data_IF_152614472746
#
_entry.id   IF_152614472746
#
_cell.length_a   1.000
_cell.length_b   1.000
_cell.length_c   1.000
_cell.angle_alpha   90.00
_cell.angle_beta   90.00
_cell.angle_gamma   90.00
#
_symmetry.space_group_name_H-M   'P 1'
#
loop_
_entity.id
_entity.type
_entity.pdbx_description
1 polymer ?
#
# COMPACT_ATOMS: atom_id res chain seq x y z
N UNK A 1 -7.49 3.66 -22.22
CA UNK A 1 -6.51 4.86 -22.72
C UNK A 1 -5.91 4.89 -23.85
N UNK A 2 -6.00 5.50 -24.59
CA UNK A 2 -4.97 5.69 -26.14
C UNK A 2 -3.55 6.03 -25.57
N UNK A 3 -2.32 5.77 -26.57
CA UNK A 3 -1.00 5.90 -26.15
C UNK A 3 -0.50 7.51 -26.13
N UNK A 4 -1.63 8.38 -27.18
CA UNK A 4 -1.58 10.02 -26.91
C UNK A 4 -1.44 10.29 -25.05
N UNK A 5 -2.37 9.88 -24.50
CA UNK A 5 -2.79 10.39 -22.98
C UNK A 5 -1.50 10.34 -22.50
N UNK A 6 -0.65 8.94 -22.73
CA UNK A 6 0.61 8.62 -21.64
C UNK A 6 1.52 9.58 -22.06
N UNK A 7 2.02 9.64 -23.21
CA UNK A 7 2.50 10.29 -23.63
C UNK A 7 2.72 11.86 -23.19
N UNK A 8 1.50 12.70 -22.94
CA UNK A 8 0.99 13.57 -22.23
C UNK A 8 1.21 13.60 -21.10
N UNK A 9 0.96 12.48 -20.25
CA UNK A 9 1.37 12.11 -18.85
C UNK A 9 3.29 12.02 -18.60
N UNK A 10 4.06 11.76 -19.47
CA UNK A 10 5.23 11.17 -19.12
C UNK A 10 6.11 12.74 -19.99
N UNK A 11 6.43 13.43 -18.95
CA UNK A 11 7.43 13.96 -19.43
C UNK A 11 6.97 16.00 -19.44
N UNK A 12 6.35 16.33 -18.56
CA UNK A 12 6.45 17.74 -17.86
C UNK A 12 6.15 17.99 -16.75
N UNK A 13 6.91 18.72 -16.33
CA UNK A 13 6.58 19.46 -14.63
C UNK A 13 5.64 20.07 -14.26
N UNK A 14 4.17 20.22 -14.98
CA UNK A 14 3.15 20.76 -15.41
C UNK A 14 1.74 19.50 -15.34
N UNK A 15 0.81 20.06 -14.66
CA UNK A 15 -0.81 19.37 -14.62
C UNK A 15 -0.90 19.65 -16.62
N UNK A 16 -2.01 18.31 -16.36
CA UNK A 16 -2.84 18.54 -17.44
C UNK A 16 -3.80 19.74 -17.76
N UNK A 17 -3.90 20.67 -18.31
CA UNK A 17 -4.60 22.17 -18.22
C UNK A 17 -5.01 22.40 -19.99
N UNK A 18 -6.34 22.10 -19.87
CA UNK A 18 -7.10 22.88 -21.35
C UNK A 18 -8.04 23.80 -21.04
N UNK A 19 -8.32 24.78 -21.62
CA UNK A 19 -9.46 26.16 -21.54
C UNK A 19 -9.83 26.54 -22.84
N UNK A 20 -11.10 26.54 -22.78
CA UNK A 20 -12.22 27.02 -23.83
C UNK A 20 -11.58 27.90 -24.86
N UNK A 21 -11.02 29.53 -23.67
CA UNK A 21 -10.36 30.54 -24.38
C UNK A 21 -9.20 30.95 -25.11
N UNK A 22 -8.30 29.38 -24.95
CA UNK A 22 -6.80 29.45 -24.95
C UNK A 22 -6.58 28.68 -26.35
N UNK A 23 -5.84 29.02 -27.43
CA UNK A 23 -5.80 27.92 -28.31
C UNK A 23 -5.01 26.86 -28.81
N UNK A 24 -6.69 25.57 -28.36
CA UNK A 24 -5.86 24.58 -27.39
C UNK A 24 -6.36 23.76 -28.43
N UNK A 25 -5.36 22.41 -28.79
CA UNK A 25 -5.53 21.70 -29.72
C UNK A 25 -7.18 20.53 -29.90
N UNK A 26 -7.49 20.37 -31.24
CA UNK A 26 -8.73 19.90 -30.69
C UNK A 26 -9.40 18.27 -29.98
N UNK A 27 -8.16 17.91 -29.75
CA UNK A 27 -8.19 16.83 -28.90
C UNK A 27 -8.27 17.19 -27.50
N UNK A 28 -8.13 18.47 -27.26
CA UNK A 28 -8.03 18.88 -25.73
C UNK A 28 -9.72 19.61 -25.55
N UNK A 29 -10.33 20.04 -26.64
CA UNK A 29 -11.53 20.84 -27.04
C UNK A 29 -12.36 19.70 -26.60
N UNK A 30 -12.32 18.43 -27.08
CA UNK A 30 -12.79 17.09 -27.36
C UNK A 30 -12.92 16.50 -25.63
N UNK A 31 -11.98 16.46 -24.78
CA UNK A 31 -11.80 15.73 -23.22
C UNK A 31 -12.93 17.24 -22.57
N UNK A 32 -12.54 19.04 -22.52
CA UNK A 32 -13.36 19.61 -22.27
C UNK A 32 -14.83 19.62 -22.43
N UNK A 33 -15.22 19.32 -23.43
CA UNK A 33 -16.47 19.13 -23.83
C UNK A 33 -17.20 17.70 -22.94
N UNK A 34 -16.17 16.49 -23.29
CA UNK A 34 -16.95 15.45 -22.71
C UNK A 34 -17.24 16.20 -20.93
N UNK A 35 -16.43 16.39 -20.34
CA UNK A 35 -16.39 16.82 -18.81
C UNK A 35 -17.84 18.20 -18.71
N UNK A 36 -18.61 18.65 -19.66
CA UNK A 36 -19.31 19.86 -19.81
C UNK A 36 -18.44 20.99 -19.05
N UNK A 37 -17.50 21.52 -19.27
CA UNK A 37 -16.38 22.33 -18.52
C UNK A 37 -15.89 23.24 -19.48
N UNK A 38 -15.61 24.05 -19.07
CA UNK A 38 -14.73 25.54 -19.89
C UNK A 38 -13.46 25.51 -19.59
N UNK A 39 -12.77 25.06 -18.13
CA UNK A 39 -11.26 24.90 -18.60
C UNK A 39 -11.44 23.07 -17.16
N UNK A 40 -10.39 22.26 -17.27
CA UNK A 40 -9.59 21.65 -16.91
C UNK A 40 -8.72 21.44 -16.72
N UNK A 41 -8.32 21.16 -15.44
CA UNK A 41 -6.96 21.01 -14.93
C UNK A 41 -7.10 19.02 -14.64
N UNK A 42 -5.80 18.18 -14.64
CA UNK A 42 -5.85 17.05 -14.12
C UNK A 42 -4.66 16.85 -13.79
N UNK A 43 -4.09 16.18 -13.03
CA UNK A 43 -3.31 15.69 -12.33
C UNK A 43 -3.44 14.50 -11.65
N UNK A 44 -2.32 13.53 -12.04
CA UNK A 44 -2.22 12.03 -11.93
C UNK A 44 -1.26 12.05 -10.34
N UNK A 45 -1.98 10.98 -10.10
CA UNK A 45 -1.35 10.48 -8.73
C UNK A 45 -1.07 9.28 -8.66
N UNK A 46 0.32 9.60 -8.66
CA UNK A 46 1.45 8.00 -8.92
C UNK A 46 1.64 7.50 -7.38
N UNK A 47 1.74 6.31 -7.38
CA UNK A 47 2.39 5.63 -5.93
C UNK A 47 4.05 5.72 -6.21
N UNK A 48 4.71 5.33 -5.12
CA UNK A 48 6.04 4.99 -5.18
C UNK A 48 6.95 3.97 -6.29
N UNK A 49 6.26 3.42 -6.97
CA UNK A 49 6.67 2.14 -8.11
C UNK A 49 6.10 3.36 -9.12
N UNK A 50 5.99 4.65 -9.34
CA UNK A 50 5.31 4.99 -10.43
C UNK A 50 3.69 4.57 -10.93
N UNK A 51 3.14 3.95 -10.66
CA UNK A 51 2.31 3.42 -11.07
C UNK A 51 1.29 4.36 -10.58
N UNK A 52 0.23 4.84 -11.30
CA UNK A 52 -0.68 5.50 -11.79
C UNK A 52 -2.13 4.77 -11.10
N UNK A 53 -2.37 5.71 -9.80
CA UNK A 53 -3.38 4.95 -8.80
C UNK A 53 -4.41 5.89 -8.53
N UNK A 54 -4.68 7.14 -9.62
CA UNK A 54 -5.52 7.45 -9.13
C UNK A 54 -5.25 9.26 -10.22
N UNK A 55 -6.32 10.37 -9.92
CA UNK A 55 -6.27 11.49 -10.83
C UNK A 55 -6.59 12.60 -9.74
N UNK A 56 -6.53 13.72 -9.67
CA UNK A 56 -7.53 15.12 -9.11
C UNK A 56 -7.45 15.99 -10.25
N UNK A 57 -8.82 16.52 -10.39
CA UNK A 57 -9.32 17.01 -11.37
C UNK A 57 -10.03 18.60 -10.79
N UNK A 58 -9.89 19.35 -11.52
CA UNK A 58 -10.79 20.47 -11.43
C UNK A 58 -11.37 21.36 -12.73
N UNK A 59 -12.79 21.23 -12.55
CA UNK A 59 -13.01 22.06 -13.87
C UNK A 59 -14.28 23.38 -13.30
N UNK A 60 -13.92 24.27 -14.18
CA UNK A 60 -15.05 25.72 -14.23
C UNK A 60 -15.92 25.22 -15.16
N UNK A 61 -17.10 25.91 -15.00
CA UNK A 61 -18.59 25.94 -15.78
C UNK A 61 -18.82 27.50 -16.32
N UNK A 62 -17.87 28.59 -15.44
CA UNK A 62 -18.63 29.68 -15.51
C UNK A 62 -17.36 30.97 -16.04
N UNK A 63 -16.49 30.78 -15.70
CA UNK A 63 -14.68 31.59 -15.33
C UNK A 63 -14.01 30.87 -15.96
N UNK A 64 -13.70 31.05 -17.27
CA UNK A 64 -12.78 30.18 -18.14
C UNK A 64 -11.23 30.96 -17.47
N UNK A 65 -10.71 30.46 -16.04
CA UNK A 65 -9.44 31.73 -15.37
C UNK A 65 -8.32 30.81 -16.34
N UNK A 66 -7.63 31.63 -17.66
CA UNK A 66 -6.68 31.15 -17.72
C UNK A 66 -5.45 31.24 -16.91
N UNK A 67 -4.68 30.08 -16.71
CA UNK A 67 -3.35 30.05 -15.74
C UNK A 67 -2.11 30.70 -16.81
N UNK A 68 -1.38 31.43 -16.18
CA UNK A 68 0.13 31.33 -16.71
C UNK A 68 0.48 30.08 -16.47
N UNK A 69 1.89 30.35 -16.92
CA UNK A 69 2.98 28.92 -16.74
C UNK A 69 3.57 28.96 -15.09
N UNK A 70 3.65 30.15 -14.18
CA UNK A 70 4.25 30.06 -13.13
C UNK A 70 2.62 29.04 -12.32
N UNK A 71 1.75 29.96 -12.58
CA UNK A 71 0.42 29.19 -11.86
C UNK A 71 0.26 27.71 -11.90
N UNK A 72 0.50 27.27 -13.63
CA UNK A 72 0.59 25.89 -13.45
C UNK A 72 1.51 25.00 -12.71
N UNK A 73 3.07 25.67 -12.83
CA UNK A 73 3.76 25.74 -11.59
C UNK A 73 3.63 25.34 -10.26
N UNK A 74 2.95 26.26 -9.93
CA UNK A 74 2.95 26.39 -8.86
C UNK A 74 1.82 25.48 -7.80
N UNK A 75 0.63 24.97 -8.88
CA UNK A 75 -0.14 24.38 -8.79
C UNK A 75 0.24 22.71 -8.93
N UNK A 76 0.96 22.58 -9.82
CA UNK A 76 2.12 21.61 -10.12
C UNK A 76 2.69 21.09 -8.78
N UNK A 77 3.42 21.55 -8.10
CA UNK A 77 3.86 21.33 -6.83
C UNK A 77 3.21 21.22 -5.40
N UNK A 78 1.87 22.50 -5.60
CA UNK A 78 1.20 21.93 -4.01
C UNK A 78 0.15 20.63 -4.75
N UNK A 79 -0.10 20.25 -5.77
CA UNK A 79 -0.83 18.70 -6.20
C UNK A 79 0.18 17.74 -5.87
N UNK A 80 1.45 18.36 -6.47
CA UNK A 80 2.15 16.84 -6.14
C UNK A 80 2.49 16.92 -4.77
N UNK A 81 2.16 17.42 -3.90
CA UNK A 81 2.51 17.33 -2.53
C UNK A 81 1.28 16.64 -2.04
N UNK A 82 0.14 16.86 -2.46
CA UNK A 82 -0.94 16.62 -1.86
C UNK A 82 -1.39 14.67 -2.42
N UNK A 83 -1.05 14.45 -3.87
CA UNK A 83 -0.95 13.48 -4.72
C UNK A 83 -0.24 12.86 -3.32
N UNK A 84 1.40 12.97 -3.26
CA UNK A 84 1.89 11.60 -2.20
C UNK A 84 1.32 11.70 -1.02
N UNK A 85 0.35 12.67 -0.46
CA UNK A 85 -0.17 12.46 0.96
C UNK A 85 -1.57 11.34 0.24
N UNK A 86 -1.89 11.28 -0.51
CA UNK A 86 -3.22 10.33 -1.02
C UNK A 86 -2.66 8.85 -0.99
N UNK A 87 -1.35 8.95 -1.54
CA UNK A 87 -0.62 7.84 -2.76
C UNK A 87 -0.06 7.17 -1.09
N UNK A 88 0.17 7.86 -0.11
CA UNK A 88 0.71 7.21 1.15
C UNK A 88 -0.43 6.53 2.17
N UNK A 89 -1.34 7.34 1.91
CA UNK A 89 -2.75 7.02 2.85
C UNK A 89 -3.38 5.69 2.27
N UNK A 90 -3.62 6.19 0.86
CA UNK A 90 -4.24 4.83 0.21
C UNK A 90 -2.90 3.45 0.42
N UNK A 91 -2.06 3.49 0.65
CA UNK A 91 -1.07 2.51 0.62
C UNK A 91 -1.18 1.84 2.39
N UNK A 92 -1.58 2.71 3.26
CA UNK A 92 -1.35 2.25 4.50
C UNK A 92 -2.99 1.62 4.86
N UNK A 93 -4.14 2.05 4.16
CA UNK A 93 -5.28 1.37 4.34
C UNK A 93 -5.64 0.21 3.23
N UNK A 94 -4.96 0.22 2.46
CA UNK A 94 -4.50 -1.52 1.82
C UNK A 94 -3.50 -2.00 2.63
N UNK A 95 -2.97 -1.52 3.21
CA UNK A 95 -1.90 -2.71 4.15
C UNK A 95 -2.97 -3.33 5.45
N UNK A 96 -3.70 -2.07 5.74
CA UNK A 96 -4.60 -2.36 7.23
C UNK A 96 -5.72 -3.56 6.72
N UNK A 97 -6.53 -3.14 5.61
CA UNK A 97 -7.20 -4.09 4.61
C UNK A 97 -6.83 -5.56 4.41
N UNK A 98 -5.72 -5.45 4.13
CA UNK A 98 -5.34 -7.30 3.70
C UNK A 98 -4.82 -7.81 4.99
N UNK A 99 -4.42 -7.07 6.07
CA UNK A 99 -3.92 -7.67 7.57
C UNK A 99 -5.63 -7.56 8.27
N UNK A 100 -6.59 -7.26 7.92
CA UNK A 100 -7.43 -7.46 8.53
C UNK A 100 -8.37 -9.21 8.13
N UNK A 101 -7.87 -9.05 6.72
CA UNK A 101 -8.56 -9.53 5.55
C UNK A 101 -7.46 -11.30 6.10
N UNK A 102 -6.70 -11.14 6.01
CA UNK A 102 -5.41 -12.38 6.63
C UNK A 102 -5.67 -13.03 8.21
N UNK A 103 -6.23 -11.95 9.16
CA UNK A 103 -6.63 -11.98 10.33
C UNK A 103 -7.54 -12.65 10.40
N UNK A 104 -8.79 -12.36 9.67
CA UNK A 104 -9.98 -13.14 9.94
C UNK A 104 -10.15 -14.22 9.13
N UNK A 105 -9.17 -14.66 8.34
CA UNK A 105 -9.39 -15.96 7.82
C UNK A 105 -8.37 -16.89 8.46
N UNK A 106 -7.32 -16.26 9.21
CA UNK A 106 -6.53 -17.30 10.32
C UNK A 106 -6.93 -17.73 11.50
N UNK A 107 -8.06 -16.87 12.49
CA UNK A 107 -8.82 -16.79 13.46
C UNK A 107 -9.93 -17.59 13.24
N UNK A 108 -10.36 -17.66 11.78
CA UNK A 108 -11.58 -18.83 11.47
C UNK A 108 -11.50 -20.08 11.00
N UNK A 109 -9.70 -20.50 10.79
CA UNK A 109 -9.70 -21.48 10.32
C UNK A 109 -10.02 -23.01 10.96
N UNK A 110 -9.89 -22.82 12.79
CA UNK A 110 -10.39 -23.77 13.34
C UNK A 110 -8.85 -24.33 13.62
N UNK A 111 -7.95 -23.75 13.56
CA UNK A 111 -6.61 -24.34 14.12
C UNK A 111 -5.71 -23.00 14.62
N UNK A 112 -4.71 -23.66 15.68
CA UNK A 112 -3.80 -23.19 16.32
C UNK A 112 -2.49 -22.58 15.78
N UNK A 113 -2.48 -21.47 15.79
CA UNK A 113 -1.24 -20.51 14.69
C UNK A 113 -0.42 -19.95 15.31
N UNK A 114 0.93 -19.78 14.81
CA UNK A 114 2.01 -18.78 15.60
C UNK A 114 3.20 -18.76 14.56
N UNK A 115 3.62 -17.74 14.41
CA UNK A 115 4.86 -17.32 13.91
C UNK A 115 5.80 -16.89 14.65
N UNK A 116 7.18 -17.60 14.51
CA UNK A 116 8.48 -16.98 15.56
C UNK A 116 9.37 -16.62 14.27
N UNK A 117 10.31 -15.65 14.91
CA UNK A 117 11.60 -15.42 13.90
C UNK A 117 12.33 -17.08 14.48
N UNK A 118 12.81 -17.09 13.04
CA UNK A 118 13.97 -18.73 12.78
C UNK A 118 14.90 -18.54 13.65
N UNK A 119 15.79 -17.35 14.03
CA UNK A 119 17.16 -16.59 14.30
C UNK A 119 16.69 -16.65 15.88
N UNK A 120 16.06 -15.79 16.20
CA UNK A 120 16.25 -14.63 17.70
C UNK A 120 14.89 -15.73 18.60
N UNK A 121 13.93 -16.43 17.85
CA UNK A 121 12.86 -17.31 18.33
C UNK A 121 11.81 -16.20 19.00
N UNK A 122 12.05 -14.88 18.79
CA UNK A 122 10.68 -13.88 18.74
C UNK A 122 9.30 -13.79 18.25
N UNK A 123 8.45 -14.04 19.34
CA UNK A 123 6.91 -14.19 18.37
C UNK A 123 7.01 -13.27 17.87
N UNK A 124 6.61 -13.55 16.04
CA UNK A 124 5.58 -12.73 15.29
C UNK A 124 5.02 -12.42 15.10
N UNK A 125 4.02 -13.60 15.37
CA UNK A 125 2.11 -13.73 15.37
C UNK A 125 1.73 -14.88 16.29
N UNK A 126 0.72 -14.51 16.44
CA UNK A 126 -0.27 -15.59 16.98
C UNK A 126 -1.57 -15.13 16.78
N UNK A 127 -2.73 -16.47 16.11
CA UNK A 127 -4.06 -15.90 15.89
C UNK A 127 -4.74 -15.92 17.39
N UNK A 128 -6.03 -15.76 17.37
CA UNK A 128 -6.70 -15.49 18.55
C UNK A 128 -6.68 -16.96 19.18
N UNK A 129 -7.17 -17.98 18.35
CA UNK A 129 -7.48 -19.48 18.84
C UNK A 129 -5.94 -19.72 19.69
N UNK A 130 -4.83 -19.72 18.98
CA UNK A 130 -3.43 -20.35 19.57
C UNK A 130 -3.14 -19.11 20.97
N UNK A 131 -4.11 -17.87 21.25
CA UNK A 131 -4.01 -16.76 22.17
C UNK A 131 -4.79 -17.13 23.48
N UNK A 132 -6.03 -17.74 23.03
CA UNK A 132 -7.14 -17.60 24.05
C UNK A 132 -6.73 -18.99 25.38
N UNK A 133 -6.04 -19.80 24.88
CA UNK A 133 -5.73 -20.59 25.99
C UNK A 133 -4.63 -20.10 27.37
N UNK A 134 -4.13 -19.35 26.66
CA UNK A 134 -3.50 -18.62 27.52
C UNK A 134 -3.65 -17.03 28.31
N UNK A 135 -4.38 -16.53 28.15
CA UNK A 135 -5.23 -15.25 28.37
C UNK A 135 -4.94 -14.46 27.41
N UNK A 136 -4.66 -14.64 26.54
CA UNK A 136 -5.60 -13.50 25.13
C UNK A 136 -3.76 -13.23 24.17
N UNK A 137 -3.62 -12.36 23.61
CA UNK A 137 -2.34 -11.86 22.40
C UNK A 137 -1.22 -11.20 23.77
N UNK A 138 -1.38 -10.70 24.52
CA UNK A 138 -0.65 -9.84 25.40
C UNK A 138 0.22 -10.49 25.86
N UNK A 139 0.18 -12.22 26.06
CA UNK A 139 0.70 -13.25 26.41
C UNK A 139 1.89 -13.79 25.81
N UNK A 140 2.36 -13.54 24.49
CA UNK A 140 2.93 -13.37 23.45
C UNK A 140 3.82 -12.33 23.33
N UNK A 141 3.16 -11.25 23.16
CA UNK A 141 4.16 -10.04 22.91
C UNK A 141 5.62 -9.55 23.98
N UNK A 142 6.22 -9.83 22.95
CA UNK A 142 8.22 -9.22 23.37
C UNK A 142 8.52 -10.65 24.08
N UNK A 143 7.82 -12.06 23.77
CA UNK A 143 8.16 -12.77 24.24
C UNK A 143 9.12 -13.96 23.32
N UNK A 144 9.85 -14.36 23.44
CA UNK A 144 10.27 -15.90 22.35
C UNK A 144 9.52 -16.90 22.62
N UNK A 145 9.45 -17.63 21.99
CA UNK A 145 8.37 -18.88 21.53
C UNK A 145 8.14 -19.99 22.76
N UNK A 146 9.79 -19.84 23.02
CA UNK A 146 9.65 -21.55 24.26
C UNK A 146 9.38 -20.57 25.56
N UNK A 147 9.81 -19.23 25.64
CA UNK A 147 8.95 -18.42 26.79
C UNK A 147 7.59 -18.48 26.92
N UNK A 148 6.63 -18.01 25.72
CA UNK A 148 5.62 -17.89 26.13
C UNK A 148 4.62 -19.42 25.80
N UNK A 149 5.35 -20.22 25.21
CA UNK A 149 4.88 -21.86 25.46
C UNK A 149 4.58 -22.54 26.26
N UNK A 150 5.81 -22.65 26.72
CA UNK A 150 6.57 -23.61 27.85
C UNK A 150 6.89 -22.75 29.52
N UNK A 151 6.65 -23.10 30.61
CA UNK A 151 6.37 -22.44 31.52
C UNK A 151 7.91 -22.63 32.22
N UNK A 152 8.48 -23.65 32.01
CA UNK A 152 9.63 -24.27 32.72
C UNK A 152 11.08 -23.83 31.62
N UNK A 153 10.75 -23.74 30.49
CA UNK A 153 11.99 -23.28 29.52
C UNK A 153 12.23 -22.10 29.72
N UNK A 154 14.05 -22.12 29.60
CA UNK A 154 14.83 -20.79 29.52
C UNK A 154 15.73 -20.46 28.62
N UNK A 155 15.40 -21.52 27.26
CA UNK A 155 16.44 -21.46 26.03
C UNK A 155 15.60 -22.68 24.99
N UNK A 156 16.00 -22.31 23.81
CA UNK A 156 16.05 -23.26 22.48
C UNK A 156 15.11 -24.83 23.12
N UNK A 157 14.19 -24.87 22.80
CA UNK A 157 13.93 -26.66 22.93
C UNK A 157 14.26 -27.61 22.31
N UNK A 158 14.96 -28.23 23.52
CA UNK A 158 15.55 -30.17 22.67
C UNK A 158 14.83 -30.65 21.49
N UNK A 159 13.55 -30.54 21.45
CA UNK A 159 12.75 -30.76 20.26
C UNK A 159 12.32 -29.76 19.40
N UNK A 160 13.11 -28.66 19.15
CA UNK A 160 13.12 -27.93 18.30
C UNK A 160 13.01 -28.60 16.71
N UNK A 161 12.12 -27.85 16.14
CA UNK A 161 12.08 -28.20 14.75
C UNK A 161 13.10 -27.40 13.48
N UNK A 162 13.89 -26.61 14.30
CA UNK A 162 14.49 -26.05 13.28
C UNK A 162 15.76 -25.82 12.44
N UNK A 163 16.09 -27.68 13.29
CA UNK A 163 17.11 -28.10 12.41
C UNK A 163 16.90 -29.07 11.21
N UNK A 164 14.99 -29.22 11.13
CA UNK A 164 14.63 -30.22 10.43
C UNK A 164 14.01 -28.86 8.61
N UNK A 165 14.04 -27.92 9.43
CA UNK A 165 14.03 -26.71 8.53
C UNK A 165 15.00 -25.91 7.41
N UNK A 166 16.07 -26.23 7.67
CA UNK A 166 17.19 -25.88 6.84
C UNK A 166 17.72 -27.11 6.21
N UNK A 167 18.91 -27.18 5.58
CA UNK A 167 19.25 -28.14 4.93
C UNK A 167 20.70 -27.81 5.51
N UNK A 168 22.02 -28.11 4.79
CA UNK A 168 23.45 -28.32 5.39
C UNK A 168 23.79 -27.37 4.77
N UNK A 169 23.65 -26.21 3.87
CA UNK A 169 23.95 -25.34 3.21
C UNK A 169 23.05 -23.87 3.57
N UNK A 170 21.89 -23.90 4.87
CA UNK A 170 21.27 -23.37 4.91
C UNK A 170 19.87 -23.12 4.52
N UNK A 171 19.62 -23.69 3.55
CA UNK A 171 18.52 -23.42 2.90
C UNK A 171 17.34 -23.94 3.48
N UNK A 172 16.06 -23.34 3.34
CA UNK A 172 14.76 -23.51 3.43
C UNK A 172 14.99 -24.97 2.83
N UNK A 173 13.91 -25.94 3.65
CA UNK A 173 13.81 -27.34 3.28
C UNK A 173 12.19 -27.10 3.24
N UNK A 174 11.65 -28.74 3.45
CA UNK A 174 9.96 -28.80 2.99
C UNK A 174 9.21 -28.90 4.67
N UNK A 175 8.47 -28.86 4.55
CA UNK A 175 7.25 -28.75 5.16
C UNK A 175 8.15 -30.01 6.64
N UNK A 176 8.20 -29.98 7.81
CA UNK A 176 8.14 -30.83 9.12
C UNK A 176 6.69 -30.55 9.86
N UNK A 177 6.36 -32.27 10.00
CA UNK A 177 5.27 -32.75 10.58
C UNK A 177 6.12 -33.80 11.94
N UNK A 178 5.96 -33.16 13.19
CA UNK A 178 6.35 -34.11 13.89
C UNK A 178 5.09 -35.77 13.86
#
# INVERSE_FOLDING_TARGET
MTNQHVVRANGKNKPFYACRNQNTSWDDVDIVDFYKVDSLLIRQIQDSEGKIIGFIGFGDREHAISFTDEELQMIHLILGSLSKEIAVREYKEREVRASKTLSSIMNNMGVDIYVNSFDSHDMLYANESMAAPYGGIEHFEGKKCWQALYKDKTGECEFCPKKHLIDENGLPTKVYSW
#
